data_IF_991947647122
#
_entry.id   IF_991947647122
#
_cell.length_a   1.000
_cell.length_b   1.000
_cell.length_c   1.000
_cell.angle_alpha   90.00
_cell.angle_beta   90.00
_cell.angle_gamma   90.00
#
_symmetry.space_group_name_H-M   'P 1'
#
loop_
_entity.id
_entity.type
_entity.pdbx_description
1 polymer ?
#
# COMPACT_ATOMS: atom_id res chain seq x y z
N UNK A 1 -10.75 -0.26 -14.30
CA UNK A 1 -9.70 -1.10 -15.12
C UNK A 1 -9.17 -1.95 -14.11
N UNK A 2 -9.30 -3.33 -14.26
CA UNK A 2 -8.74 -4.10 -13.32
C UNK A 2 -7.62 -5.28 -13.96
N UNK A 3 -6.66 -5.54 -13.27
CA UNK A 3 -5.42 -6.63 -13.46
C UNK A 3 -5.59 -7.47 -12.17
N UNK A 4 -5.51 -8.76 -12.81
CA UNK A 4 -4.97 -10.05 -12.19
C UNK A 4 -3.79 -11.01 -12.31
N UNK A 5 -3.30 -11.02 -11.13
CA UNK A 5 -1.83 -12.15 -11.43
C UNK A 5 -2.03 -13.35 -10.47
N UNK A 6 -1.26 -14.33 -10.47
CA UNK A 6 -0.83 -15.44 -9.44
C UNK A 6 0.40 -15.75 -9.44
N UNK A 7 1.34 -16.16 -8.63
CA UNK A 7 2.50 -16.88 -8.48
C UNK A 7 2.45 -17.82 -7.63
N UNK A 8 3.11 -18.70 -7.77
CA UNK A 8 3.40 -20.34 -6.49
C UNK A 8 2.03 -19.98 -5.24
N UNK A 9 0.80 -19.56 -5.54
CA UNK A 9 -0.01 -19.56 -4.72
C UNK A 9 -0.19 -18.43 -4.50
N UNK A 10 0.43 -17.84 -5.15
CA UNK A 10 -0.06 -16.06 -4.12
C UNK A 10 -1.02 -15.52 -5.61
N UNK A 11 -2.45 -14.70 -4.95
CA UNK A 11 -3.16 -14.34 -5.87
C UNK A 11 -2.97 -12.85 -5.91
N UNK A 12 -3.05 -11.91 -6.83
CA UNK A 12 -3.05 -10.40 -6.62
C UNK A 12 -3.90 -9.31 -7.65
N UNK A 13 -4.95 -9.06 -7.15
CA UNK A 13 -6.06 -8.17 -8.05
C UNK A 13 -5.42 -6.59 -7.67
N UNK A 14 -5.70 -6.02 -8.78
CA UNK A 14 -5.39 -4.45 -8.65
C UNK A 14 -6.90 -3.47 -9.48
N UNK A 15 -6.93 -2.74 -8.54
CA UNK A 15 -8.23 -2.18 -9.11
C UNK A 15 -8.19 -0.62 -9.25
N UNK A 16 -8.00 0.02 -10.43
CA UNK A 16 -8.01 1.39 -10.73
C UNK A 16 -8.80 2.34 -10.36
N UNK A 17 -9.10 3.03 -9.38
CA UNK A 17 -9.80 4.27 -8.78
C UNK A 17 -9.53 5.76 -9.75
N UNK A 18 -10.02 6.00 -9.30
CA UNK A 18 -9.95 7.93 -9.65
C UNK A 18 -8.62 8.13 -8.72
N UNK A 19 -7.09 8.24 -9.38
CA UNK A 19 -6.25 8.79 -8.69
C UNK A 19 -5.73 7.88 -7.62
N UNK A 20 -6.28 6.47 -7.67
CA UNK A 20 -5.76 5.44 -6.43
C UNK A 20 -5.79 4.14 -6.57
N UNK A 21 -4.93 3.44 -6.12
CA UNK A 21 -5.39 1.84 -6.44
C UNK A 21 -5.66 1.03 -5.12
N UNK A 22 -7.02 0.20 -5.32
CA UNK A 22 -7.14 -1.00 -4.70
C UNK A 22 -6.63 -1.95 -4.81
N UNK A 23 -5.37 -2.48 -4.19
CA UNK A 23 -4.92 -4.26 -4.04
C UNK A 23 -5.91 -4.75 -3.44
N UNK A 24 -6.08 -6.00 -3.59
CA UNK A 24 -6.62 -7.50 -2.90
C UNK A 24 -5.69 -8.77 -3.07
N UNK A 25 -5.17 -9.39 -2.10
CA UNK A 25 -4.31 -9.99 -2.50
C UNK A 25 -5.19 -11.41 -1.80
N UNK A 26 -4.71 -12.70 -1.73
CA UNK A 26 -4.81 -13.97 -1.34
C UNK A 26 -3.39 -14.98 -1.70
N UNK A 27 -3.92 -16.11 -0.79
CA UNK A 27 -3.28 -17.11 -0.68
C UNK A 27 -3.73 -18.26 -0.58
N UNK A 28 -2.96 -19.40 -1.29
CA UNK A 28 -3.46 -21.01 -1.06
C UNK A 28 -2.90 -21.20 0.70
N UNK A 29 -3.97 -22.17 1.19
CA UNK A 29 -4.27 -22.68 2.74
C UNK A 29 -2.61 -23.19 3.34
N UNK A 30 -2.18 -23.83 2.77
CA UNK A 30 -0.75 -24.25 2.95
C UNK A 30 0.54 -22.96 3.18
N UNK A 31 0.24 -21.78 2.61
CA UNK A 31 0.63 -20.68 2.92
C UNK A 31 0.63 -19.87 3.65
N UNK A 32 -0.74 -20.22 4.82
CA UNK A 32 -1.17 -19.18 5.38
C UNK A 32 -0.29 -19.73 6.92
N UNK A 33 0.40 -20.64 7.21
CA UNK A 33 0.98 -20.76 8.58
C UNK A 33 2.09 -19.81 8.86
N UNK A 34 2.17 -19.52 9.73
CA UNK A 34 2.54 -18.75 10.23
C UNK A 34 2.82 -16.80 9.44
N UNK A 35 1.98 -16.80 8.55
CA UNK A 35 1.69 -15.51 8.17
C UNK A 35 1.86 -14.37 8.80
N UNK A 36 2.49 -13.42 8.63
CA UNK A 36 2.40 -12.06 9.30
C UNK A 36 2.07 -11.12 9.00
N UNK A 37 1.85 -11.09 7.68
CA UNK A 37 1.12 -10.51 6.76
C UNK A 37 1.76 -9.96 5.42
N UNK A 38 1.29 -8.96 4.90
CA UNK A 38 1.76 -8.92 3.28
C UNK A 38 3.08 -7.36 3.37
N UNK A 39 3.94 -7.57 2.36
CA UNK A 39 4.41 -6.18 2.21
C UNK A 39 4.35 -5.75 0.67
N UNK A 40 4.19 -4.64 0.49
CA UNK A 40 3.51 -3.87 -0.31
C UNK A 40 4.47 -3.09 -0.98
N UNK A 41 5.18 -3.42 -1.96
CA UNK A 41 6.27 -2.30 -2.73
C UNK A 41 5.64 -1.48 -3.91
N UNK A 42 6.17 -0.50 -4.68
CA UNK A 42 5.55 -0.02 -5.16
C UNK A 42 6.68 0.98 -5.98
N UNK A 43 6.54 0.68 -7.92
CA UNK A 43 7.70 1.87 -8.32
C UNK A 43 7.15 2.66 -9.13
N UNK A 44 7.65 3.67 -9.38
CA UNK A 44 7.21 4.52 -10.66
C UNK A 44 8.43 5.14 -11.18
N UNK A 45 7.68 6.19 -12.11
CA UNK A 45 8.73 6.93 -12.83
C UNK A 45 8.18 8.28 -12.55
N UNK A 46 9.44 8.93 -11.62
CA UNK A 46 9.63 10.21 -11.77
C UNK A 46 10.64 11.27 -12.98
N UNK A 47 10.06 11.79 -13.79
CA UNK A 47 11.04 11.91 -15.42
C UNK A 47 11.14 10.44 -15.61
N UNK A 48 12.65 10.38 -16.05
CA UNK A 48 13.42 9.17 -16.39
C UNK A 48 13.75 8.00 -15.79
N UNK A 49 13.57 8.60 -14.18
CA UNK A 49 13.78 7.40 -12.90
C UNK A 49 13.27 6.65 -12.34
N UNK A 50 13.30 5.51 -12.06
CA UNK A 50 12.39 4.34 -11.52
C UNK A 50 12.31 5.08 -10.07
N UNK A 51 11.44 5.16 -9.18
CA UNK A 51 12.05 5.26 -7.71
C UNK A 51 10.95 4.00 -7.41
N UNK A 52 11.38 3.38 -6.44
CA UNK A 52 10.65 2.38 -5.39
C UNK A 52 10.68 2.57 -4.19
N UNK A 53 9.35 2.60 -3.52
CA UNK A 53 8.90 2.89 -2.11
C UNK A 53 8.23 1.30 -1.65
N UNK A 54 7.94 1.36 -0.07
CA UNK A 54 7.11 0.77 0.49
C UNK A 54 6.06 1.18 1.38
N UNK A 55 5.01 0.85 1.14
CA UNK A 55 3.62 1.29 1.84
C UNK A 55 4.24 1.47 3.44
N UNK A 56 3.62 2.79 3.67
CA UNK A 56 3.76 2.93 5.11
C UNK A 56 2.42 2.36 6.27
N UNK A 57 3.31 1.89 7.04
CA UNK A 57 2.55 0.78 8.20
C UNK A 57 2.23 1.95 9.59
N UNK A 58 1.08 2.12 9.47
CA UNK A 58 1.31 3.03 11.61
C UNK A 58 1.46 1.89 12.54
N UNK A 59 0.54 0.84 12.23
CA UNK A 59 1.01 -0.74 12.86
C UNK A 59 2.46 -1.20 12.78
N UNK A 60 3.14 -1.26 13.75
CA UNK A 60 4.76 -1.95 14.03
C UNK A 60 4.90 -2.98 14.98
N UNK A 61 5.96 -3.98 14.78
CA UNK A 61 5.59 -5.17 15.71
C UNK A 61 6.50 -4.05 17.68
N UNK A 62 6.69 -5.07 18.44
CA UNK A 62 7.26 -4.02 19.61
C UNK A 62 8.78 -4.35 19.42
N UNK A 63 9.22 -3.39 20.37
CA UNK A 63 10.69 -2.95 20.00
C UNK A 63 11.87 -4.25 20.26
N UNK A 64 11.55 -4.87 21.11
CA UNK A 64 12.21 -5.75 21.14
C UNK A 64 12.28 -6.60 19.95
N UNK A 65 11.11 -7.34 19.55
CA UNK A 65 11.17 -8.04 18.40
C UNK A 65 12.05 -7.47 17.09
N UNK A 66 11.85 -6.17 16.95
CA UNK A 66 12.35 -5.42 16.01
C UNK A 66 13.61 -5.59 15.84
N UNK A 67 14.45 -5.48 16.92
CA UNK A 67 15.84 -5.79 17.52
C UNK A 67 16.91 -7.15 17.18
N UNK A 68 15.58 -7.81 17.53
CA UNK A 68 15.75 -9.56 17.43
C UNK A 68 15.59 -9.54 16.09
N UNK A 69 14.84 -9.28 14.99
CA UNK A 69 14.87 -9.07 13.61
C UNK A 69 15.78 -8.21 12.67
N UNK A 70 16.43 -7.51 13.61
CA UNK A 70 17.49 -6.20 13.02
C UNK A 70 16.89 -4.99 12.55
N UNK A 71 15.43 -4.49 12.62
CA UNK A 71 14.74 -3.94 11.82
C UNK A 71 15.15 -2.50 12.83
N UNK A 72 15.80 -1.33 12.06
CA UNK A 72 16.23 -0.28 12.25
C UNK A 72 14.80 0.47 12.32
N UNK A 73 15.04 1.32 13.49
CA UNK A 73 13.81 2.73 13.86
C UNK A 73 13.95 3.28 13.20
N UNK A 74 14.09 3.70 12.19
CA UNK A 74 13.44 4.81 11.30
C UNK A 74 12.90 3.91 10.03
N UNK A 75 13.39 2.50 10.02
CA UNK A 75 12.22 1.99 8.62
C UNK A 75 11.42 1.38 9.21
N UNK A 76 10.68 0.74 10.88
CA UNK A 76 9.96 0.68 11.68
C UNK A 76 8.78 0.29 10.53
N UNK A 77 7.98 1.72 10.44
CA UNK A 77 6.52 1.71 9.51
C UNK A 77 6.25 1.30 8.40
N UNK A 78 7.76 0.92 7.62
CA UNK A 78 7.81 0.27 6.03
C UNK A 78 6.89 -1.14 6.04
N UNK A 79 6.05 -1.36 5.08
CA UNK A 79 5.72 -2.50 5.16
C UNK A 79 6.77 -3.50 4.81
N UNK A 80 8.02 -2.92 4.03
CA UNK A 80 8.78 -4.06 4.10
C UNK A 80 9.34 -4.76 5.53
N UNK A 81 8.77 -4.39 6.21
CA UNK A 81 9.54 -4.37 7.95
C UNK A 81 8.42 -5.00 9.00
N UNK A 82 6.96 -4.11 8.66
CA UNK A 82 5.67 -4.10 9.88
C UNK A 82 4.73 -4.63 8.41
N UNK A 83 4.57 -5.92 7.83
CA UNK A 83 3.56 -6.25 7.07
C UNK A 83 2.29 -5.76 7.18
N UNK A 84 1.49 -5.42 6.37
CA UNK A 84 0.03 -4.80 6.38
C UNK A 84 -0.71 -6.63 7.16
N UNK A 85 -1.42 -6.58 7.83
CA UNK A 85 -2.33 -8.05 8.41
C UNK A 85 -3.95 -7.80 7.83
N UNK A 86 -3.81 -7.34 6.36
CA UNK A 86 -5.25 -7.70 5.87
C UNK A 86 -4.81 -8.05 4.54
N UNK A 87 -6.00 -8.54 4.05
CA UNK A 87 -6.03 -9.19 2.45
C UNK A 87 -6.20 -7.88 1.21
N UNK A 88 -6.41 -6.84 1.69
CA UNK A 88 -6.88 -5.57 0.65
C UNK A 88 -6.18 -4.54 1.60
N UNK A 89 -5.89 -3.28 0.22
CA UNK A 89 -5.19 -2.03 0.69
C UNK A 89 -5.47 -1.19 -0.42
N UNK A 90 -5.77 0.26 -0.06
CA UNK A 90 -5.86 1.02 -0.69
C UNK A 90 -4.65 1.87 -0.92
N UNK A 91 -4.10 2.15 -1.87
CA UNK A 91 -2.62 2.88 -2.00
C UNK A 91 -3.25 4.14 -2.88
N UNK A 92 -3.64 5.43 -2.01
CA UNK A 92 -3.24 6.54 -2.66
C UNK A 92 -1.71 7.34 -2.77
N UNK A 93 -1.28 7.56 -3.79
CA UNK A 93 0.24 7.98 -4.37
C UNK A 93 0.11 9.30 -3.62
N UNK A 94 1.16 9.16 -2.43
CA UNK A 94 1.15 10.86 -1.63
C UNK A 94 1.37 11.61 -2.87
N UNK A 95 0.99 13.01 -2.72
CA UNK A 95 1.09 14.22 -2.99
C UNK A 95 2.13 14.40 -2.45
N UNK A 96 3.54 15.03 -2.95
CA UNK A 96 4.49 15.45 -2.64
C UNK A 96 4.67 16.60 -1.71
N UNK A 97 5.24 16.96 -0.35
CA UNK A 97 4.79 17.95 -0.13
C UNK A 97 5.07 19.24 -0.02
N UNK A 98 5.74 19.31 -1.16
CA UNK A 98 7.17 20.59 -1.14
C UNK A 98 6.48 21.13 -2.57
N UNK A 99 6.01 20.25 -3.66
CA UNK A 99 5.79 19.99 -4.94
C UNK A 99 4.27 20.51 -5.09
N UNK A 100 3.36 20.03 -4.11
CA UNK A 100 2.10 19.82 -4.27
C UNK A 100 1.39 18.72 -5.29
N UNK A 101 2.33 18.18 -6.00
CA UNK A 101 2.09 17.68 -7.22
C UNK A 101 1.67 15.88 -7.40
N UNK A 102 0.58 15.41 -7.23
CA UNK A 102 0.27 13.75 -7.35
C UNK A 102 1.17 13.03 -8.47
N UNK A 103 2.03 12.35 -8.16
CA UNK A 103 2.54 11.68 -9.73
C UNK A 103 1.48 10.30 -9.95
N UNK A 104 1.44 10.77 -11.16
CA UNK A 104 0.68 9.92 -12.30
C UNK A 104 1.46 9.28 -13.06
N UNK A 105 0.84 8.08 -13.60
CA UNK A 105 1.34 7.17 -14.22
C UNK A 105 1.28 5.97 -14.02
N UNK A 106 2.10 5.00 -15.00
CA UNK A 106 2.18 3.20 -14.94
C UNK A 106 2.67 3.43 -13.33
N UNK A 107 2.00 2.51 -12.33
CA UNK A 107 2.72 2.08 -11.19
C UNK A 107 2.72 0.26 -11.46
N UNK A 108 4.46 0.09 -10.79
CA UNK A 108 3.92 -1.48 -10.61
C UNK A 108 4.10 -1.37 -8.95
N UNK A 109 3.53 -2.75 -8.79
CA UNK A 109 3.36 -3.00 -7.03
C UNK A 109 3.98 -4.41 -7.20
N UNK A 110 4.40 -4.51 -6.08
CA UNK A 110 5.03 -5.62 -5.99
C UNK A 110 4.62 -6.13 -4.46
N UNK A 111 3.54 -7.48 -4.17
CA UNK A 111 3.31 -8.09 -3.03
C UNK A 111 3.83 -9.31 -3.06
N UNK A 112 4.25 -9.20 -1.45
CA UNK A 112 4.78 -10.61 -1.03
C UNK A 112 4.64 -11.07 0.25
N UNK A 113 3.88 -12.00 0.68
CA UNK A 113 3.50 -12.63 1.91
C UNK A 113 4.95 -13.10 2.75
N UNK A 114 4.62 -12.41 4.23
CA UNK A 114 5.58 -12.14 5.04
C UNK A 114 5.48 -13.62 6.23
N UNK A 115 6.61 -13.86 6.43
CA UNK A 115 5.91 -14.92 7.57
C UNK A 115 6.93 -14.62 8.86
N UNK A 116 6.62 -15.20 10.07
CA UNK A 116 7.63 -15.15 10.98
C UNK A 116 7.85 -16.50 11.63
N UNK A 117 9.17 -16.58 11.61
CA UNK A 117 10.21 -17.92 11.92
C UNK A 117 11.14 -17.20 13.37
N UNK A 118 11.14 -18.93 14.04
CA UNK A 118 11.68 -18.73 15.25
C UNK A 118 11.90 -16.99 16.15
N UNK A 119 11.18 -16.49 16.46
CA UNK A 119 10.49 -15.10 16.65
C UNK A 119 11.26 -13.78 16.15
N UNK A 120 11.04 -14.23 14.54
CA UNK A 120 11.94 -13.46 13.82
C UNK A 120 11.12 -13.03 12.41
N UNK A 121 11.28 -11.96 11.86
CA UNK A 121 10.35 -11.48 10.72
C UNK A 121 11.59 -12.32 9.72
N UNK A 122 11.31 -12.93 8.59
CA UNK A 122 11.99 -13.37 7.90
C UNK A 122 11.88 -12.68 6.01
N UNK A 123 13.58 -12.96 6.03
CA UNK A 123 13.30 -11.67 4.79
C UNK A 123 12.02 -12.04 3.26
N UNK A 124 12.20 -10.86 2.36
CA UNK A 124 11.56 -11.40 1.33
C UNK A 124 11.64 -12.16 0.48
N UNK A 125 10.56 -13.36 0.15
CA UNK A 125 11.18 -14.74 -0.78
C UNK A 125 10.40 -14.21 -2.26
N UNK A 126 11.13 -13.91 -3.38
CA UNK A 126 10.85 -13.65 -4.94
C UNK A 126 10.38 -14.32 -5.34
N UNK A 127 10.19 -15.58 -5.07
CA UNK A 127 9.37 -16.77 -5.62
C UNK A 127 8.01 -16.54 -5.28
N UNK A 128 7.46 -15.75 -4.02
CA UNK A 128 6.25 -15.25 -3.90
C UNK A 128 5.65 -14.27 -3.89
N UNK A 129 6.78 -13.27 -4.32
CA UNK A 129 6.50 -11.73 -5.06
C UNK A 129 5.27 -11.88 -6.49
N UNK A 130 4.55 -11.30 -6.20
CA UNK A 130 3.73 -10.89 -7.58
C UNK A 130 3.48 -9.13 -7.90
N UNK A 131 4.36 -9.84 -9.34
CA UNK A 131 4.17 -7.69 -9.65
C UNK A 131 3.56 -7.39 -10.57
N UNK A 132 2.59 -6.52 -10.30
CA UNK A 132 1.51 -6.38 -10.62
C UNK A 132 1.32 -4.74 -11.17
N UNK A 133 1.27 -4.46 -12.44
CA UNK A 133 0.99 -3.31 -13.49
C UNK A 133 -0.08 -2.04 -13.90
N UNK A 134 -0.34 -1.12 -12.90
CA UNK A 134 -1.92 -0.53 -12.89
C UNK A 134 -1.55 0.54 -13.08
N UNK A 135 -2.20 1.64 -14.28
CA UNK A 135 -2.12 3.22 -14.42
C UNK A 135 -3.09 3.64 -13.44
N UNK A 136 -1.93 4.76 -12.32
CA UNK A 136 -2.34 5.70 -11.48
C UNK A 136 -2.85 6.81 -12.26
N UNK A 137 -3.89 7.22 -12.44
CA UNK A 137 -4.19 8.87 -13.34
C UNK A 137 -5.60 8.98 -12.66
N UNK A 138 -6.08 10.62 -12.78
CA UNK A 138 -7.16 10.94 -12.51
C UNK A 138 -7.89 10.09 -13.68
N UNK A 139 -9.26 9.61 -12.99
CA UNK A 139 -10.36 8.69 -13.55
C UNK A 139 -11.24 9.48 -14.58
N UNK A 140 -11.63 9.10 -15.69
CA UNK A 140 -12.33 9.91 -16.50
C UNK A 140 -12.93 8.65 -17.50
N UNK A 141 -13.90 8.35 -17.98
CA UNK A 141 -14.76 8.27 -18.38
C UNK A 141 -16.15 8.86 -19.41
N UNK A 142 -15.45 9.38 -20.41
CA UNK A 142 -16.21 10.18 -21.54
C UNK A 142 -16.30 11.64 -21.10
N UNK A 143 -17.54 11.80 -20.81
CA UNK A 143 -17.63 13.50 -19.93
C UNK A 143 -18.14 13.31 -18.65
N UNK A 144 -17.73 12.31 -17.68
CA UNK A 144 -18.12 12.05 -16.03
C UNK A 144 -16.71 11.92 -15.73
N UNK A 145 -16.44 12.74 -14.60
CA UNK A 145 -15.54 12.80 -14.27
C UNK A 145 -16.15 12.62 -12.76
N UNK A 146 -15.27 11.56 -12.13
CA UNK A 146 -15.55 10.98 -10.47
C UNK A 146 -14.82 11.72 -9.18
N UNK A 147 -15.66 12.45 -9.11
CA UNK A 147 -14.87 13.29 -7.79
C UNK A 147 -15.35 12.63 -6.30
N UNK A 148 -14.69 11.98 -5.76
CA UNK A 148 -14.81 11.63 -4.55
C UNK A 148 -14.34 12.04 -3.42
N UNK A 149 -15.11 13.68 -2.79
CA UNK A 149 -14.41 14.32 -2.13
C UNK A 149 -14.93 14.00 -0.33
N UNK A 150 -15.67 12.88 -0.12
CA UNK A 150 -16.40 12.61 1.14
C UNK A 150 -15.97 12.01 2.05
N UNK A 151 -15.03 10.89 1.75
CA UNK A 151 -14.15 10.19 2.24
C UNK A 151 -12.81 10.78 2.59
N UNK A 152 -11.89 11.40 1.62
CA UNK A 152 -11.30 12.72 1.97
C UNK A 152 -11.04 13.34 3.01
N UNK A 153 -12.22 13.79 3.18
CA UNK A 153 -12.58 14.97 4.28
C UNK A 153 -12.50 14.09 5.41
N UNK A 154 -12.94 13.10 5.61
CA UNK A 154 -13.62 12.24 6.97
C UNK A 154 -11.79 11.07 6.93
N UNK A 155 -10.73 11.03 6.68
CA UNK A 155 -9.54 10.52 6.29
C UNK A 155 -8.76 10.95 7.60
N UNK A 156 -7.84 9.78 8.35
CA UNK A 156 -7.34 9.91 9.15
C UNK A 156 -6.15 11.50 9.07
N UNK A 157 -5.87 10.92 7.68
CA UNK A 157 -4.59 11.91 7.01
C UNK A 157 -5.14 13.43 6.83
N UNK A 158 -6.29 13.01 6.96
CA UNK A 158 -6.83 14.81 6.73
C UNK A 158 -7.16 15.73 7.88
N UNK A 159 -7.58 14.49 9.00
CA UNK A 159 -7.75 15.06 10.22
C UNK A 159 -6.20 15.56 11.24
N UNK A 160 -4.99 14.85 10.51
CA UNK A 160 -4.15 15.35 11.31
C UNK A 160 -3.39 16.12 10.74
N UNK A 161 -3.95 17.17 9.33
CA UNK A 161 -3.11 17.72 8.35
C UNK A 161 -3.95 19.19 8.98
N UNK A 162 -5.26 19.30 9.15
CA UNK A 162 -5.99 20.55 8.85
C UNK A 162 -7.14 20.34 10.41
N UNK A 163 -6.66 19.74 11.31
CA UNK A 163 -7.86 19.60 12.27
C UNK A 163 -8.77 19.41 12.19
N UNK A 164 -9.42 18.81 13.60
CA UNK A 164 -10.49 18.03 13.10
C UNK A 164 -12.01 18.53 12.99
N UNK A 165 -11.53 20.32 13.52
CA UNK A 165 -12.89 20.97 13.50
C UNK A 165 -13.16 21.58 11.90
N UNK A 166 -12.79 21.06 11.02
CA UNK A 166 -13.45 21.40 9.46
C UNK A 166 -13.83 20.18 8.65
N UNK A 167 -14.20 18.84 9.31
CA UNK A 167 -15.24 18.13 9.37
C UNK A 167 -17.08 18.94 9.30
N UNK A 168 -17.00 18.88 8.57
CA UNK A 168 -18.58 19.58 8.00
C UNK A 168 -19.42 18.92 8.35
N UNK A 169 -19.81 19.10 9.75
CA UNK A 169 -21.03 18.01 10.13
C UNK A 169 -22.17 19.44 9.33
N UNK A 170 -23.06 18.92 8.56
CA UNK A 170 -24.15 18.83 8.17
C UNK A 170 -24.90 19.92 10.15
N UNK A 171 -25.14 21.41 10.17
CA UNK A 171 -25.77 22.15 11.19
C UNK A 171 -27.19 21.26 11.12
N UNK A 172 -27.51 20.76 12.06
CA UNK A 172 -28.63 20.54 12.22
C UNK A 172 -30.09 20.92 12.29
#
# INVERSE_FOLDING_TARGET
MENFKTKNGVSVRAYSGDAITLLAFDLTEHLTKNLAGFSIGFKYKEGDQWIEKYIYNRLTFHDEFRKNSGIKQYDRNSTLYSPIQKFNWVHVPNTDISSRKAVFGDYIYTITPRYIEDGKLVSLNSDLSVEIDIPVKPYQEKSTTLAFTRGFVSSVAYATRFSRKNNCSPEK
#
